data_IF_562400849189
#
_entry.id   IF_562400849189
#
_cell.length_a   1.000
_cell.length_b   1.000
_cell.length_c   1.000
_cell.angle_alpha   90.00
_cell.angle_beta   90.00
_cell.angle_gamma   90.00
#
_symmetry.space_group_name_H-M   'P 1'
#
loop_
_entity.id
_entity.type
_entity.pdbx_description
1 polymer ?
#
# COMPACT_ATOMS: atom_id res chain seq x y z
N UNK A 1 3.48 -53.30 61.60
CA UNK A 1 2.38 -52.70 61.09
C UNK A 1 2.90 -51.21 60.62
N UNK A 2 2.87 -51.33 59.19
CA UNK A 2 2.80 -49.75 58.36
C UNK A 2 3.59 -50.32 56.86
N UNK A 3 2.90 -51.06 56.21
CA UNK A 3 3.30 -51.48 55.21
C UNK A 3 1.95 -51.16 54.14
N UNK A 4 1.18 -50.55 54.23
CA UNK A 4 -0.19 -50.86 53.10
C UNK A 4 -0.36 -49.36 52.47
N UNK A 5 -0.18 -48.17 52.87
CA UNK A 5 -0.94 -47.27 52.21
C UNK A 5 -0.26 -46.11 50.85
N UNK A 6 1.16 -47.01 50.11
CA UNK A 6 1.51 -46.39 49.52
C UNK A 6 1.05 -47.00 47.80
N UNK A 7 0.60 -47.40 47.04
CA UNK A 7 0.19 -48.25 46.25
C UNK A 7 -1.21 -47.86 45.91
N UNK A 8 -2.17 -46.53 46.28
CA UNK A 8 -3.53 -46.16 45.78
C UNK A 8 -3.27 -45.02 45.12
N UNK A 9 -2.07 -44.28 45.50
CA UNK A 9 -1.68 -43.03 45.04
C UNK A 9 -0.94 -42.82 43.58
N UNK A 10 -0.07 -44.03 42.94
CA UNK A 10 0.72 -44.13 42.10
C UNK A 10 -0.64 -44.07 40.70
N UNK A 11 -1.74 -45.00 41.24
CA UNK A 11 -2.71 -45.72 39.84
C UNK A 11 -3.56 -44.22 39.66
N UNK A 12 -3.87 -43.43 40.74
CA UNK A 12 -4.73 -42.24 40.70
C UNK A 12 -3.96 -41.08 39.83
N UNK A 13 -2.47 -40.68 40.22
CA UNK A 13 -1.78 -40.14 39.37
C UNK A 13 -1.37 -40.27 37.94
N UNK A 14 -1.20 -41.83 37.89
CA UNK A 14 -1.13 -41.98 36.37
C UNK A 14 -2.86 -41.95 35.92
N UNK A 15 -3.54 -42.32 36.17
CA UNK A 15 -5.04 -42.06 35.48
C UNK A 15 -5.27 -40.50 35.44
N UNK A 16 -4.86 -39.62 36.13
CA UNK A 16 -4.66 -38.00 36.29
C UNK A 16 -3.89 -38.01 35.24
N UNK A 17 -2.94 -38.22 35.21
CA UNK A 17 -1.47 -38.07 33.85
C UNK A 17 -2.07 -38.62 32.74
N UNK A 18 -2.44 -38.97 32.72
CA UNK A 18 -3.14 -39.63 30.80
C UNK A 18 -4.51 -38.99 31.10
N UNK A 19 -5.47 -38.15 31.46
CA UNK A 19 -6.35 -37.98 31.28
C UNK A 19 -5.67 -36.55 30.98
N UNK A 20 -4.77 -35.89 31.46
CA UNK A 20 -4.42 -34.26 31.53
C UNK A 20 -3.31 -34.67 30.05
N UNK A 21 -2.76 -35.63 29.44
CA UNK A 21 -2.22 -35.85 28.12
C UNK A 21 -3.45 -36.05 26.54
N UNK A 22 -4.20 -36.76 27.40
CA UNK A 22 -5.07 -37.05 26.38
C UNK A 22 -6.41 -35.76 26.56
N UNK A 23 -6.73 -34.99 27.34
CA UNK A 23 -7.00 -33.18 27.59
C UNK A 23 -5.87 -32.19 26.38
N UNK A 24 -4.41 -32.70 26.82
CA UNK A 24 -3.79 -32.15 25.78
C UNK A 24 -3.71 -32.18 24.40
N UNK A 25 -4.03 -33.17 24.20
CA UNK A 25 -3.79 -34.12 22.93
C UNK A 25 -4.53 -33.29 21.99
N UNK A 26 -6.04 -33.45 22.44
CA UNK A 26 -7.56 -32.81 22.37
C UNK A 26 -7.13 -31.57 21.95
N UNK A 27 -6.85 -30.61 22.57
CA UNK A 27 -6.44 -29.04 22.90
C UNK A 27 -5.73 -28.66 21.57
N UNK A 28 -4.81 -29.63 20.97
CA UNK A 28 -3.05 -29.18 19.81
C UNK A 28 -3.81 -30.29 18.63
N UNK A 29 -4.92 -31.03 18.33
CA UNK A 29 -5.21 -31.31 17.33
C UNK A 29 -5.83 -30.09 15.62
N UNK A 30 -4.80 -29.55 15.26
CA UNK A 30 -5.06 -28.47 14.35
C UNK A 30 -5.98 -28.88 13.68
N UNK A 31 -6.51 -28.15 13.33
CA UNK A 31 -7.94 -28.59 11.87
C UNK A 31 -7.44 -28.91 10.93
N UNK A 32 -7.35 -29.74 10.32
CA UNK A 32 -7.21 -30.38 8.82
C UNK A 32 -7.45 -29.47 7.93
N UNK A 33 -6.51 -29.02 6.99
CA UNK A 33 -7.32 -27.94 5.60
C UNK A 33 -8.28 -28.86 4.88
N UNK A 34 -9.54 -28.40 5.01
CA UNK A 34 -10.27 -28.87 4.12
C UNK A 34 -9.93 -27.73 2.59
N UNK A 35 -9.68 -28.46 1.62
CA UNK A 35 -9.56 -28.07 0.55
C UNK A 35 -11.20 -27.53 -0.17
N UNK A 36 -12.17 -28.20 0.21
CA UNK A 36 -13.22 -27.86 -0.37
C UNK A 36 -13.87 -26.50 0.15
N UNK A 37 -13.70 -26.21 1.18
CA UNK A 37 -14.03 -25.36 2.01
C UNK A 37 -13.13 -24.81 3.22
N UNK A 38 -13.31 -23.16 3.12
CA UNK A 38 -12.09 -22.80 4.35
C UNK A 38 -13.07 -22.56 4.84
N UNK A 39 -12.20 -22.21 6.48
CA UNK A 39 -13.19 -22.20 7.41
C UNK A 39 -13.31 -20.60 8.35
N UNK A 40 -13.98 -20.23 8.58
CA UNK A 40 -14.17 -19.03 9.52
C UNK A 40 -14.95 -19.17 10.48
N UNK A 41 -14.42 -18.62 11.63
CA UNK A 41 -15.21 -18.24 12.92
C UNK A 41 -15.26 -16.77 12.97
N UNK A 42 -16.35 -16.34 12.79
CA UNK A 42 -17.26 -14.76 13.18
C UNK A 42 -17.65 -14.33 13.95
N UNK A 43 -17.71 -15.45 14.97
CA UNK A 43 -18.30 -15.08 16.26
C UNK A 43 -18.34 -13.91 16.96
N UNK A 44 -16.98 -13.16 17.13
CA UNK A 44 -16.31 -12.19 17.44
C UNK A 44 -16.66 -10.93 16.67
N UNK A 45 -16.73 -11.32 15.75
CA UNK A 45 -15.95 -10.33 14.26
C UNK A 45 -17.18 -10.54 13.40
N UNK A 46 -18.50 -10.13 13.66
CA UNK A 46 -20.09 -10.13 12.92
C UNK A 46 -19.29 -9.58 11.27
N UNK A 47 -20.38 -10.34 10.55
CA UNK A 47 -20.00 -9.96 9.28
C UNK A 47 -20.27 -8.35 8.99
N UNK A 48 -19.85 -7.38 8.10
CA UNK A 48 -19.70 -5.98 8.28
C UNK A 48 -19.95 -5.69 6.62
N UNK A 49 -21.06 -6.27 6.04
CA UNK A 49 -21.34 -5.97 4.42
C UNK A 49 -20.25 -6.33 3.75
N UNK A 50 -18.73 -6.47 3.92
CA UNK A 50 -17.42 -6.76 2.96
C UNK A 50 -16.82 -8.06 2.42
N UNK A 51 -16.78 -8.09 1.16
CA UNK A 51 -16.04 -9.32 0.92
C UNK A 51 -14.98 -9.90 2.16
N UNK A 52 -15.27 -11.33 2.66
CA UNK A 52 -13.85 -11.66 3.47
C UNK A 52 -12.94 -12.43 2.88
N UNK A 53 -11.93 -12.01 2.90
CA UNK A 53 -10.76 -12.99 2.21
C UNK A 53 -10.26 -14.06 3.22
N UNK A 54 -10.62 -15.17 3.21
CA UNK A 54 -9.43 -16.32 3.93
C UNK A 54 -8.77 -16.88 2.96
N UNK A 55 -7.26 -17.00 4.00
CA UNK A 55 -6.28 -17.56 3.69
C UNK A 55 -5.68 -18.85 4.99
N UNK A 56 -5.92 -19.93 4.52
CA UNK A 56 -5.08 -20.73 5.30
C UNK A 56 -4.12 -21.19 4.54
N UNK A 57 -2.88 -21.03 5.38
CA UNK A 57 -1.53 -21.68 5.14
C UNK A 57 -1.01 -22.92 5.14
N UNK A 58 -0.21 -23.64 4.42
CA UNK A 58 0.15 -24.62 4.51
C UNK A 58 0.73 -25.52 6.48
N UNK A 59 -0.03 -26.18 6.60
CA UNK A 59 0.19 -26.09 8.43
C UNK A 59 0.03 -25.09 9.31
N UNK A 60 -0.96 -24.68 8.81
CA UNK A 60 -1.19 -22.80 9.38
C UNK A 60 -0.17 -22.31 9.76
N UNK A 61 0.67 -22.42 8.86
CA UNK A 61 2.21 -21.60 9.10
C UNK A 61 1.92 -20.31 9.48
N UNK A 62 2.41 -19.81 10.36
CA UNK A 62 2.68 -18.21 10.51
C UNK A 62 3.50 -17.35 9.28
N UNK A 63 3.25 -16.03 8.76
CA UNK A 63 3.74 -15.33 7.90
C UNK A 63 4.59 -14.72 8.73
N UNK A 64 6.33 -14.84 8.95
CA UNK A 64 7.32 -14.35 9.64
C UNK A 64 7.96 -13.10 9.29
N UNK A 65 8.38 -13.34 7.63
CA UNK A 65 9.41 -12.28 6.88
C UNK A 65 8.81 -12.31 5.44
N UNK A 66 9.26 -11.62 4.79
CA UNK A 66 8.81 -11.15 3.38
C UNK A 66 9.63 -11.79 2.08
N UNK A 67 10.05 -12.57 2.51
CA UNK A 67 10.96 -13.62 1.85
C UNK A 67 10.43 -14.87 1.55
N UNK A 68 10.24 -15.35 2.34
CA UNK A 68 9.46 -17.10 2.61
C UNK A 68 8.16 -16.89 2.09
N UNK A 69 7.61 -17.37 1.06
CA UNK A 69 6.41 -17.67 0.01
C UNK A 69 6.08 -18.95 0.66
N UNK A 70 4.97 -19.11 1.59
CA UNK A 70 4.20 -19.68 2.01
C UNK A 70 3.03 -20.83 1.44
N UNK A 71 3.18 -22.09 0.47
CA UNK A 71 1.87 -22.67 0.11
C UNK A 71 0.41 -22.36 0.64
N UNK A 72 -0.50 -22.01 0.28
CA UNK A 72 -1.61 -21.46 0.72
C UNK A 72 -3.05 -21.75 0.32
N UNK A 73 -3.77 -21.46 0.72
CA UNK A 73 -5.15 -22.07 -0.10
C UNK A 73 -5.98 -20.55 0.50
N UNK A 74 -6.92 -20.20 -0.87
CA UNK A 74 -7.51 -18.71 -0.70
C UNK A 74 -9.19 -18.86 -1.01
N UNK A 75 -10.16 -18.45 -0.15
CA UNK A 75 -11.50 -18.41 -0.66
C UNK A 75 -12.30 -16.83 -0.29
N UNK A 76 -13.35 -16.68 -1.23
CA UNK A 76 -13.88 -15.57 -1.18
C UNK A 76 -15.04 -16.03 -0.01
N UNK A 77 -15.43 -15.34 0.98
CA UNK A 77 -16.27 -15.06 1.67
C UNK A 77 -17.17 -14.02 1.68
N UNK A 78 -19.05 -13.68 1.67
CA UNK A 78 -20.05 -13.20 1.61
C UNK A 78 -20.46 -13.39 3.08
N UNK A 79 -21.84 -13.16 2.97
CA UNK A 79 -22.32 -13.08 4.44
C UNK A 79 -22.61 -14.32 5.09
N UNK A 80 -23.02 -15.78 4.14
CA UNK A 80 -23.59 -16.82 4.50
C UNK A 80 -22.47 -18.43 4.12
N UNK A 81 -21.96 -17.84 3.03
CA UNK A 81 -21.33 -18.84 2.56
C UNK A 81 -20.25 -18.68 1.39
N UNK A 82 -19.10 -19.46 1.17
CA UNK A 82 -18.32 -19.14 -0.34
C UNK A 82 -18.98 -18.62 -0.93
N UNK A 83 -18.22 -17.94 -1.47
CA UNK A 83 -18.78 -17.13 -3.15
C UNK A 83 -17.61 -17.10 -4.36
N UNK A 84 -16.92 -17.83 -3.63
CA UNK A 84 -15.71 -18.41 -4.63
C UNK A 84 -15.28 -19.94 -4.72
N UNK A 85 -14.88 -20.21 -5.59
CA UNK A 85 -14.28 -21.71 -5.51
C UNK A 85 -12.75 -21.32 -4.62
N UNK A 86 -11.86 -22.51 -3.97
CA UNK A 86 -10.87 -22.25 -3.56
C UNK A 86 -9.73 -22.09 -4.32
N UNK A 87 -8.72 -21.22 -4.40
CA UNK A 87 -7.92 -21.01 -5.15
C UNK A 87 -5.91 -21.12 -4.30
N UNK A 88 -5.52 -21.63 -5.19
CA UNK A 88 -3.97 -22.01 -4.73
C UNK A 88 -3.40 -20.95 -4.78
N UNK A 89 -2.34 -20.54 -4.05
CA UNK A 89 -1.51 -19.40 -4.08
C UNK A 89 -0.09 -19.45 -3.23
N UNK A 90 0.44 -18.72 -3.17
CA UNK A 90 1.78 -18.73 -1.86
C UNK A 90 1.01 -17.53 -0.97
N UNK A 91 1.75 -16.73 -0.42
CA UNK A 91 1.32 -16.09 1.05
C UNK A 91 2.86 -15.63 1.35
N UNK A 92 3.23 -14.05 1.68
CA UNK A 92 3.97 -13.99 2.29
C UNK A 92 3.91 -12.39 2.82
N UNK A 93 4.75 -11.96 3.39
CA UNK A 93 4.96 -10.50 4.04
C UNK A 93 5.38 -9.75 3.00
N UNK A 94 4.14 -8.44 3.09
CA UNK A 94 4.63 -7.30 2.23
C UNK A 94 5.11 -5.67 3.11
N UNK A 95 5.56 -4.97 2.42
CA UNK A 95 5.71 -3.55 2.85
C UNK A 95 7.34 -3.41 3.87
N UNK A 96 7.69 -2.30 4.26
CA UNK A 96 9.45 -2.32 4.95
C UNK A 96 9.02 -2.10 6.26
N UNK A 97 8.55 -0.69 6.72
CA UNK A 97 8.35 -0.54 7.96
C UNK A 97 6.97 -1.14 8.28
N UNK A 98 6.11 -1.22 7.69
CA UNK A 98 5.00 -1.49 7.79
C UNK A 98 4.90 -2.87 8.07
N UNK A 99 5.72 -3.81 7.75
CA UNK A 99 5.42 -4.87 7.56
C UNK A 99 5.90 -5.47 9.34
N UNK A 100 6.59 -4.69 9.92
CA UNK A 100 7.23 -4.52 11.53
C UNK A 100 6.11 -4.36 12.68
N UNK A 101 4.55 -4.03 11.98
CA UNK A 101 3.30 -3.62 12.76
C UNK A 101 3.02 -4.68 12.93
N UNK A 102 2.10 -4.83 14.27
CA UNK A 102 1.30 -5.78 14.41
C UNK A 102 0.30 -6.42 13.74
N UNK A 103 -0.37 -5.01 12.46
CA UNK A 103 -1.16 -5.56 11.59
C UNK A 103 -0.60 -5.27 10.32
N UNK A 104 0.45 -6.64 9.99
CA UNK A 104 0.93 -5.98 8.67
C UNK A 104 0.29 -6.57 7.42
N UNK A 105 0.77 -5.80 6.01
CA UNK A 105 0.43 -6.52 4.93
C UNK A 105 0.62 -7.42 4.41
N UNK A 106 0.31 -8.27 3.14
CA UNK A 106 0.70 -9.34 2.47
C UNK A 106 0.67 -9.43 0.95
N UNK A 107 1.55 -10.08 0.07
CA UNK A 107 1.80 -10.48 -1.18
C UNK A 107 0.98 -11.76 -1.06
N UNK A 108 0.24 -12.19 -2.03
CA UNK A 108 -0.63 -12.93 -2.59
C UNK A 108 0.33 -13.00 -4.21
N UNK A 109 0.67 -14.51 -4.57
CA UNK A 109 1.14 -14.70 -5.62
C UNK A 109 -0.08 -16.10 -6.08
N UNK A 110 -0.81 -15.93 -7.06
CA UNK A 110 -1.95 -17.43 -6.99
C UNK A 110 -1.07 -18.11 -8.24
N UNK A 111 -1.63 -19.56 -8.36
CA UNK A 111 -0.85 -20.22 -9.47
C UNK A 111 -1.67 -19.61 -10.62
N UNK A 112 -2.82 -19.30 -10.86
CA UNK A 112 -3.58 -19.31 -12.20
C UNK A 112 -3.72 -17.65 -12.09
N UNK A 113 -4.05 -16.71 -13.37
CA UNK A 113 -4.44 -15.80 -13.35
C UNK A 113 -6.01 -15.94 -13.03
N UNK A 114 -6.19 -14.98 -11.92
CA UNK A 114 -7.88 -14.98 -10.93
C UNK A 114 -8.36 -14.05 -11.79
N UNK A 115 -9.73 -13.85 -11.87
CA UNK A 115 -10.38 -12.13 -11.91
C UNK A 115 -11.35 -12.58 -10.46
N UNK A 116 -10.41 -11.95 -9.34
CA UNK A 116 -11.68 -11.08 -7.83
C UNK A 116 -11.99 -10.28 -7.53
N UNK A 117 -12.91 -10.09 -7.29
CA UNK A 117 -13.93 -9.00 -6.75
C UNK A 117 -13.82 -8.10 -7.87
N UNK A 118 -14.36 -8.23 -9.23
CA UNK A 118 -14.84 -7.89 -10.51
C UNK A 118 -12.93 -6.85 -10.71
N UNK A 119 -12.07 -7.43 -10.55
CA UNK A 119 -10.77 -6.68 -11.18
C UNK A 119 -10.47 -7.84 -12.18
N UNK A 120 -9.46 -7.16 -12.80
CA UNK A 120 -8.73 -8.01 -14.01
C UNK A 120 -8.18 -8.53 -13.77
N UNK A 121 -8.04 -10.13 -14.56
CA UNK A 121 -7.25 -11.07 -14.11
C UNK A 121 -6.16 -10.68 -14.01
N UNK A 122 -5.44 -11.47 -13.11
CA UNK A 122 -3.72 -11.58 -12.96
C UNK A 122 -3.50 -12.48 -11.73
N UNK A 123 -2.38 -12.25 -11.70
CA UNK A 123 -1.43 -13.59 -10.65
C UNK A 123 -1.34 -12.76 -9.04
N UNK A 124 -0.63 -11.77 -9.19
CA UNK A 124 -0.23 -10.66 -8.21
C UNK A 124 -1.11 -9.98 -7.84
N UNK A 125 -1.27 -10.22 -6.53
CA UNK A 125 -2.11 -9.40 -5.67
C UNK A 125 -1.17 -8.68 -4.29
N UNK A 126 -2.17 -8.01 -3.80
CA UNK A 126 -1.94 -7.04 -2.17
C UNK A 126 -2.63 -7.09 -1.22
N UNK A 127 -2.58 -7.36 0.02
CA UNK A 127 -3.44 -6.84 0.92
C UNK A 127 -2.73 -5.89 2.36
N UNK A 128 -2.65 -4.57 1.43
CA UNK A 128 -2.63 -3.56 2.57
C UNK A 128 -3.29 -3.41 3.37
N UNK A 129 -2.37 -3.00 5.03
CA UNK A 129 -3.04 -3.33 5.93
C UNK A 129 -3.56 -2.10 6.89
N UNK A 130 -3.14 -0.98 6.11
CA UNK A 130 -3.57 0.54 6.79
C UNK A 130 -2.69 0.85 8.29
N UNK A 131 -2.77 -0.32 8.82
CA UNK A 131 -2.29 -0.02 10.42
C UNK A 131 -2.07 1.59 10.56
N UNK A 132 -1.04 2.07 10.00
CA UNK A 132 -0.51 3.47 10.13
C UNK A 132 -2.08 4.39 10.03
N UNK A 133 -2.95 4.52 9.22
CA UNK A 133 -3.93 5.09 9.19
C UNK A 133 -5.39 4.94 9.54
N UNK A 134 -5.23 5.85 10.42
CA UNK A 134 -6.49 5.66 12.03
C UNK A 134 -7.38 5.93 10.94
N UNK A 135 -7.91 6.20 9.63
CA UNK A 135 -9.14 6.68 9.04
C UNK A 135 -9.13 5.14 8.36
N UNK A 136 -8.36 4.82 7.68
CA UNK A 136 -8.17 3.20 6.53
C UNK A 136 -8.33 4.14 5.25
N UNK A 137 -8.90 5.48 4.70
CA UNK A 137 -9.14 5.95 3.81
C UNK A 137 -7.99 6.61 2.79
N UNK A 138 -7.15 6.72 3.36
CA UNK A 138 -5.88 7.30 2.55
C UNK A 138 -5.52 6.84 0.96
N UNK A 139 -5.12 6.02 1.45
CA UNK A 139 -4.88 4.86 0.07
C UNK A 139 -5.75 4.66 -1.16
N UNK A 140 -7.09 4.33 -0.43
CA UNK A 140 -8.16 4.22 -1.17
C UNK A 140 -8.79 5.75 -1.73
N UNK A 141 -8.76 6.95 -1.24
CA UNK A 141 -9.08 7.90 -1.49
C UNK A 141 -8.22 8.66 -2.78
N UNK A 142 -6.95 7.98 -2.35
CA UNK A 142 -6.11 8.44 -3.51
C UNK A 142 -5.96 7.72 -4.73
N UNK A 143 -6.16 6.83 -5.02
CA UNK A 143 -6.64 6.07 -6.33
C UNK A 143 -8.02 6.41 -6.67
N UNK A 144 -8.91 6.57 -6.50
CA UNK A 144 -10.12 7.54 -6.78
C UNK A 144 -9.83 9.00 -7.99
N UNK A 145 -8.97 9.31 -6.37
CA UNK A 145 -8.40 10.91 -7.08
C UNK A 145 -7.31 10.49 -8.47
N UNK A 146 -7.05 9.98 -8.67
CA UNK A 146 -5.84 9.15 -9.82
C UNK A 146 -6.43 9.07 -10.88
N UNK A 147 -7.77 8.05 -10.63
CA UNK A 147 -8.53 7.85 -11.68
C UNK A 147 -9.06 8.60 -12.24
N UNK A 148 -10.18 9.88 -11.41
CA UNK A 148 -10.66 10.94 -11.92
C UNK A 148 -9.84 11.99 -12.58
N UNK A 149 -8.68 12.17 -12.07
CA UNK A 149 -7.56 13.18 -13.01
C UNK A 149 -6.84 12.33 -14.21
N UNK A 150 -7.36 11.72 -14.36
CA UNK A 150 -7.20 10.36 -15.96
C UNK A 150 -6.17 10.08 -15.90
N UNK A 151 -5.22 9.29 -14.71
CA UNK A 151 -4.07 8.51 -14.65
C UNK A 151 -4.11 7.28 -15.68
N UNK A 152 -2.80 7.49 -16.22
CA UNK A 152 -2.50 6.15 -17.45
C UNK A 152 -3.36 4.82 -17.04
N UNK A 153 -2.16 4.26 -15.85
CA UNK A 153 -2.93 3.53 -14.72
C UNK A 153 -3.19 3.51 -13.21
N UNK A 154 -4.05 3.23 -12.63
CA UNK A 154 -4.52 3.34 -11.42
C UNK A 154 -4.50 1.72 -10.75
N UNK A 155 -3.68 2.08 -9.62
CA UNK A 155 -3.88 0.30 -8.95
C UNK A 155 -5.68 -0.16 -8.67
N UNK A 156 -5.95 -0.75 -8.73
CA UNK A 156 -7.90 -0.98 -8.35
C UNK A 156 -7.42 -1.53 -7.00
N UNK A 157 -8.71 -0.82 -6.09
CA UNK A 157 -8.56 -1.35 -4.96
C UNK A 157 -9.72 -1.59 -3.87
N UNK A 158 -9.99 -2.54 -3.39
CA UNK A 158 -11.35 -2.71 -2.77
C UNK A 158 -11.19 -2.91 -1.15
N UNK A 159 -12.14 -2.64 -0.36
CA UNK A 159 -12.20 -3.20 1.10
C UNK A 159 -12.36 -4.20 1.47
N UNK A 160 -11.79 -5.10 2.45
CA UNK A 160 -12.39 -6.36 2.33
C UNK A 160 -11.86 -6.57 4.08
N UNK A 161 -12.50 -7.47 4.68
CA UNK A 161 -12.21 -8.52 6.10
C UNK A 161 -11.41 -9.64 5.59
N UNK A 162 -10.18 -9.78 6.40
CA UNK A 162 -8.77 -11.23 6.46
C UNK A 162 -9.35 -11.64 7.44
N UNK A 163 -9.18 -12.89 7.04
CA UNK A 163 -9.28 -13.89 7.96
C UNK A 163 -8.07 -14.56 7.35
N UNK A 164 -6.82 -15.32 8.37
CA UNK A 164 -5.63 -15.95 8.30
C UNK A 164 -5.47 -16.75 8.98
N UNK A 165 -5.39 -17.95 8.81
CA UNK A 165 -5.36 -19.52 9.68
C UNK A 165 -6.56 -19.06 10.74
N UNK A 166 -7.96 -18.82 10.14
CA UNK A 166 -9.38 -19.00 10.97
C UNK A 166 -8.53 -18.00 12.43
N UNK A 167 -7.88 -16.75 12.09
CA UNK A 167 -7.89 -15.53 13.31
C UNK A 167 -8.20 -14.39 12.12
N UNK A 168 -9.30 -13.76 12.74
CA UNK A 168 -9.82 -12.45 11.82
C UNK A 168 -8.39 -11.37 12.05
N UNK A 169 -8.13 -11.25 11.23
CA UNK A 169 -7.18 -10.09 10.85
C UNK A 169 -7.42 -8.35 10.40
N UNK A 170 -8.16 -8.29 11.01
CA UNK A 170 -9.25 -6.95 10.19
C UNK A 170 -9.74 -6.30 9.11
N UNK A 171 -9.84 -5.28 8.96
CA UNK A 171 -9.85 -4.47 7.89
C UNK A 171 -8.73 -3.79 6.81
N UNK A 172 -8.90 -4.30 5.38
CA UNK A 172 -7.80 -4.19 4.67
C UNK A 172 -8.21 -3.83 3.00
N UNK A 173 -7.17 -3.33 2.14
CA UNK A 173 -7.16 -3.13 0.98
C UNK A 173 -7.04 -4.11 0.48
N UNK A 174 -7.71 -4.56 -0.21
CA UNK A 174 -7.45 -5.77 -1.60
C UNK A 174 -6.94 -4.94 -2.98
N UNK A 175 -5.84 -5.10 -3.09
CA UNK A 175 -5.41 -4.43 -4.48
C UNK A 175 -4.05 -5.22 -5.29
N UNK A 176 -4.56 -4.21 -6.85
CA UNK A 176 -3.78 -4.87 -7.42
C UNK A 176 -2.45 -4.58 -7.04
N UNK A 177 -0.96 -4.92 -7.62
CA UNK A 177 0.33 -4.46 -7.70
C UNK A 177 0.71 -3.98 -8.71
N UNK A 178 1.51 -2.78 -8.74
CA UNK A 178 2.36 -1.99 -9.65
C UNK A 178 3.26 -3.16 -10.06
N UNK A 179 3.01 -3.42 -11.57
CA UNK A 179 3.74 -4.16 -12.32
C UNK A 179 3.54 -4.23 -13.77
N UNK A 180 4.17 -4.32 -14.72
CA UNK A 180 4.26 -4.23 -16.03
C UNK A 180 3.42 -5.72 -16.15
N UNK A 181 1.79 -5.68 -16.93
CA UNK A 181 0.91 -6.10 -17.68
C UNK A 181 0.03 -5.48 -18.02
N UNK A 182 -0.72 -6.22 -19.24
CA UNK A 182 -2.05 -5.24 -20.00
C UNK A 182 -3.04 -4.37 -19.33
N UNK A 183 -3.30 -5.08 -18.45
CA UNK A 183 -4.23 -4.49 -17.71
C UNK A 183 -3.71 -3.46 -15.98
N UNK A 184 -2.55 -3.43 -16.04
CA UNK A 184 -1.80 -2.65 -14.96
C UNK A 184 -1.19 -1.79 -15.90
N UNK A 185 0.52 -1.63 -15.64
CA UNK A 185 1.40 -0.65 -16.25
C UNK A 185 1.89 -1.29 -17.69
N UNK A 186 0.97 -0.97 -18.78
CA UNK A 186 0.94 -1.37 -19.85
C UNK A 186 2.19 -0.80 -20.95
N UNK A 187 3.50 -1.20 -20.59
CA UNK A 187 4.12 -1.00 -21.51
C UNK A 187 4.76 -2.21 -22.28
N UNK A 188 6.03 -2.22 -23.31
CA UNK A 188 6.82 -3.56 -23.59
C UNK A 188 7.85 -3.89 -22.51
N UNK A 189 7.68 -5.18 -22.98
CA UNK A 189 8.71 -6.06 -22.41
C UNK A 189 10.00 -6.37 -23.15
N UNK A 190 11.06 -5.26 -22.88
CA UNK A 190 12.32 -5.56 -23.36
C UNK A 190 13.27 -4.35 -23.04
N UNK A 191 14.80 -5.12 -23.02
CA UNK A 191 15.62 -4.33 -22.33
C UNK A 191 15.84 -2.97 -22.60
N UNK A 192 15.00 -2.12 -23.29
CA UNK A 192 14.75 -0.79 -23.40
C UNK A 192 13.75 0.08 -23.04
N UNK A 193 12.81 -0.88 -21.97
CA UNK A 193 11.41 -0.05 -21.97
C UNK A 193 11.43 -0.76 -20.44
N UNK A 194 11.61 0.34 -19.44
CA UNK A 194 11.52 0.30 -17.74
C UNK A 194 10.44 0.93 -17.15
N UNK A 195 10.00 0.13 -15.90
CA UNK A 195 9.10 0.35 -15.12
C UNK A 195 10.16 0.32 -14.01
N UNK A 196 9.94 1.94 -13.34
CA UNK A 196 11.29 2.09 -12.25
C UNK A 196 10.73 2.78 -10.92
N UNK A 197 11.19 2.13 -9.59
CA UNK A 197 10.46 2.71 -8.57
C UNK A 197 11.75 3.69 -7.84
N UNK A 198 11.74 4.64 -7.81
CA UNK A 198 12.58 5.58 -6.78
C UNK A 198 12.32 5.04 -5.18
N UNK A 199 13.54 5.32 -4.58
CA UNK A 199 13.60 4.98 -3.25
C UNK A 199 14.57 5.70 -2.55
N UNK A 200 14.82 5.87 -1.80
CA UNK A 200 15.86 5.93 -0.45
C UNK A 200 17.24 5.45 -0.16
N UNK A 201 16.74 3.73 0.06
CA UNK A 201 17.97 3.08 0.19
C UNK A 201 18.23 1.53 -0.62
N UNK A 202 19.02 0.53 -0.38
CA UNK A 202 19.21 -0.36 -0.77
C UNK A 202 18.33 -1.20 -0.05
N UNK A 203 17.11 -1.10 0.43
CA UNK A 203 16.39 -2.26 1.39
C UNK A 203 15.36 -2.57 0.28
N UNK A 204 15.43 -2.62 -0.90
CA UNK A 204 15.07 -4.02 -2.05
C UNK A 204 15.85 -4.52 -2.52
N UNK A 205 14.90 -5.93 -2.95
CA UNK A 205 15.91 -6.81 -3.82
C UNK A 205 16.28 -6.34 -5.16
N UNK A 206 17.82 -7.08 -5.53
CA UNK A 206 17.98 -6.53 -6.45
C UNK A 206 17.02 -6.53 -7.89
N UNK A 207 16.51 -6.61 -8.73
CA UNK A 207 17.97 -5.24 -9.50
C UNK A 207 17.63 -3.58 -9.49
N UNK A 208 18.58 -3.23 -8.80
CA UNK A 208 19.06 -1.73 -8.70
C UNK A 208 20.03 -0.99 -8.81
N UNK A 209 19.86 0.66 -9.47
CA UNK A 209 20.78 1.29 -9.81
C UNK A 209 20.74 2.21 -8.43
N UNK A 210 22.36 2.59 -8.77
CA UNK A 210 22.13 3.97 -7.78
C UNK A 210 22.80 5.11 -8.83
N UNK A 211 22.45 6.14 -8.98
CA UNK A 211 23.09 7.44 -10.24
C UNK A 211 24.12 8.57 -9.06
N UNK A 212 24.97 8.03 -9.76
CA UNK A 212 26.53 8.94 -9.72
C UNK A 212 26.18 10.61 -9.08
N UNK A 213 25.41 10.77 -9.38
CA UNK A 213 25.35 12.73 -9.20
C UNK A 213 24.47 12.77 -7.41
N UNK A 214 23.39 12.06 -7.57
CA UNK A 214 22.75 12.52 -6.38
C UNK A 214 22.96 11.21 -5.29
N UNK A 215 23.21 10.14 -6.15
CA UNK A 215 23.11 8.83 -5.47
C UNK A 215 21.67 8.19 -4.99
N UNK A 216 21.00 8.78 -5.78
CA UNK A 216 19.42 8.12 -5.70
C UNK A 216 19.88 6.76 -6.21
N UNK A 217 18.57 5.65 -5.25
CA UNK A 217 18.48 4.39 -5.97
C UNK A 217 16.85 4.48 -6.46
N UNK A 218 17.12 3.17 -7.69
CA UNK A 218 16.34 3.06 -8.38
C UNK A 218 15.91 1.85 -8.50
N UNK A 219 14.83 1.24 -8.29
CA UNK A 219 14.83 0.29 -8.20
C UNK A 219 14.29 -0.75 -9.57
N UNK A 220 15.05 -1.41 -10.51
CA UNK A 220 14.06 -2.00 -12.04
C UNK A 220 12.95 -2.65 -11.55
N UNK A 221 11.39 -2.34 -11.60
CA UNK A 221 10.61 -3.46 -11.99
C UNK A 221 10.48 -4.20 -12.68
N UNK A 222 10.84 -3.84 -14.01
CA UNK A 222 10.66 -4.14 -15.33
C UNK A 222 11.81 -3.94 -16.05
N UNK A 223 12.59 -4.29 -17.09
CA UNK A 223 12.89 -5.92 -16.99
C UNK A 223 13.16 -6.36 -15.41
N UNK A 224 12.56 -7.82 -15.06
CA UNK A 224 12.84 -8.47 -14.11
C UNK A 224 14.33 -8.68 -13.51
N UNK A 225 15.38 -9.36 -14.86
CA UNK A 225 16.41 -9.54 -14.93
C UNK A 225 16.99 -8.90 -15.72
N UNK A 226 17.55 -7.58 -15.86
CA UNK A 226 18.10 -6.77 -16.64
C UNK A 226 19.34 -7.30 -16.56
N UNK A 227 20.61 -7.20 -18.11
CA UNK A 227 21.73 -7.29 -18.02
C UNK A 227 22.62 -6.10 -17.99
N UNK A 228 23.78 -6.18 -17.47
CA UNK A 228 24.47 -5.02 -17.35
C UNK A 228 24.39 -4.15 -18.22
N UNK A 229 24.07 -4.32 -19.10
CA UNK A 229 24.42 -3.30 -20.28
C UNK A 229 22.78 -2.61 -20.19
N UNK A 230 21.63 -3.29 -19.95
CA UNK A 230 20.30 -2.80 -20.17
C UNK A 230 20.41 -1.73 -18.73
N UNK A 231 20.97 -2.15 -17.10
CA UNK A 231 21.13 -1.61 -15.88
C UNK A 231 22.13 0.14 -16.27
N UNK A 232 23.19 -0.09 -17.18
CA UNK A 232 24.17 0.96 -17.75
C UNK A 232 22.89 1.53 -18.17
N UNK A 233 22.49 1.31 -19.39
CA UNK A 233 21.80 2.36 -20.55
C UNK A 233 20.11 3.21 -19.12
N UNK A 234 19.77 2.05 -18.26
CA UNK A 234 18.72 3.30 -17.18
C UNK A 234 19.65 4.38 -16.83
N UNK A 235 20.91 3.71 -15.89
CA UNK A 235 21.33 4.18 -15.34
C UNK A 235 22.38 5.75 -15.83
N UNK A 236 22.59 5.64 -17.33
CA UNK A 236 23.47 6.63 -17.90
C UNK A 236 22.25 7.73 -18.62
N UNK A 237 21.13 6.89 -18.80
CA UNK A 237 19.92 8.28 -18.73
C UNK A 237 19.38 8.83 -17.75
N UNK A 238 19.33 8.37 -16.08
CA UNK A 238 19.22 8.47 -15.31
C UNK A 238 20.37 9.72 -14.79
N UNK A 239 21.26 9.64 -14.74
CA UNK A 239 22.53 10.49 -14.71
C UNK A 239 22.19 11.65 -15.55
N UNK A 240 22.18 11.00 -16.93
CA UNK A 240 21.62 12.93 -17.38
C UNK A 240 20.20 13.19 -17.44
N UNK A 241 19.13 13.26 -17.51
CA UNK A 241 18.03 13.53 -16.37
C UNK A 241 18.57 13.99 -15.32
N UNK A 242 19.21 14.03 -14.40
CA UNK A 242 19.67 14.67 -12.93
C UNK A 242 20.78 15.65 -13.23
N UNK A 243 21.38 15.68 -14.25
CA UNK A 243 22.27 16.48 -14.77
C UNK A 243 21.53 18.02 -15.32
N UNK A 244 21.13 17.27 -16.75
CA UNK A 244 19.70 18.40 -16.92
C UNK A 244 19.26 19.15 -15.94
N UNK A 245 18.78 18.36 -15.16
CA UNK A 245 17.74 18.95 -14.11
C UNK A 245 18.33 20.38 -12.75
N UNK A 246 19.79 20.12 -12.75
CA UNK A 246 20.69 20.70 -12.44
C UNK A 246 20.93 22.08 -12.87
N UNK A 247 21.14 21.70 -13.82
CA UNK A 247 21.56 22.70 -14.84
C UNK A 247 20.59 23.71 -15.80
N UNK A 248 18.94 23.28 -16.25
CA UNK A 248 18.13 23.27 -16.28
C UNK A 248 18.19 24.87 -17.07
N UNK A 249 18.91 26.19 -15.86
CA UNK A 249 18.89 27.40 -15.79
C UNK A 249 20.30 27.45 -17.33
N UNK A 250 20.62 27.12 -18.06
CA UNK A 250 21.08 26.77 -19.32
C UNK A 250 20.77 26.61 -20.27
N UNK A 251 19.52 26.15 -20.14
CA UNK A 251 19.00 25.50 -21.16
C UNK A 251 17.72 26.30 -21.84
N UNK A 252 17.00 26.14 -22.65
CA UNK A 252 15.65 26.81 -22.43
C UNK A 252 14.54 25.55 -21.96
N UNK A 253 13.44 26.85 -21.59
CA UNK A 253 12.51 25.88 -20.84
C UNK A 253 11.74 24.88 -21.10
N UNK A 254 11.09 24.89 -22.99
CA UNK A 254 10.93 24.17 -23.44
C UNK A 254 11.73 22.59 -23.39
N UNK A 255 13.32 22.74 -23.57
CA UNK A 255 13.89 21.51 -23.49
C UNK A 255 13.60 20.37 -22.74
N UNK A 256 12.78 20.57 -21.15
CA UNK A 256 12.41 19.74 -20.11
C UNK A 256 11.45 18.60 -20.75
N UNK A 257 10.87 19.04 -21.73
CA UNK A 257 10.00 17.82 -22.44
C UNK A 257 10.68 16.91 -22.88
N UNK A 258 11.98 16.86 -23.35
CA UNK A 258 12.97 16.30 -24.12
C UNK A 258 13.02 14.86 -23.15
N UNK A 259 12.66 15.45 -21.38
CA UNK A 259 13.22 14.36 -20.47
C UNK A 259 11.23 13.95 -19.89
N UNK A 260 10.83 14.68 -19.72
CA UNK A 260 9.35 14.37 -18.87
C UNK A 260 8.37 14.74 -19.61
N UNK A 261 7.25 13.89 -19.65
CA UNK A 261 5.64 14.10 -19.76
C UNK A 261 5.92 14.98 -19.14
N UNK A 262 5.26 16.25 -19.24
CA UNK A 262 4.61 17.64 -18.64
C UNK A 262 3.25 16.82 -17.49
N UNK A 263 2.72 16.40 -18.79
CA UNK A 263 0.95 15.96 -18.01
C UNK A 263 0.96 15.02 -17.23
N UNK A 264 1.53 14.11 -17.55
CA UNK A 264 2.06 12.73 -16.18
C UNK A 264 2.39 13.50 -15.29
N UNK A 265 4.05 14.20 -15.20
CA UNK A 265 4.18 14.70 -14.18
C UNK A 265 3.37 15.69 -13.57
N UNK A 266 2.49 17.08 -14.08
CA UNK A 266 1.65 17.71 -13.40
C UNK A 266 1.10 16.56 -12.36
N UNK A 267 0.20 15.50 -13.12
CA UNK A 267 -1.17 15.02 -12.51
C UNK A 267 -0.65 14.09 -10.72
N UNK A 268 0.44 13.51 -11.15
CA UNK A 268 1.33 13.02 -9.65
C UNK A 268 1.77 13.71 -9.04
N UNK A 269 2.51 15.22 -9.64
CA UNK A 269 2.82 16.57 -8.76
C UNK A 269 1.98 17.08 -7.86
N UNK A 270 0.61 17.08 -8.28
CA UNK A 270 -0.54 17.92 -8.12
C UNK A 270 -1.51 16.97 -6.86
N UNK A 271 -1.53 15.40 -6.95
CA UNK A 271 -1.52 14.96 -5.87
C UNK A 271 -0.75 14.57 -4.88
N UNK A 272 0.33 14.45 -5.00
CA UNK A 272 1.55 14.16 -3.94
C UNK A 272 1.28 15.70 -3.16
N UNK A 273 1.61 17.14 -3.57
CA UNK A 273 1.64 18.29 -3.50
C UNK A 273 0.29 18.89 -2.72
N UNK A 274 -0.97 18.66 -2.74
CA UNK A 274 -2.26 18.17 -2.12
C UNK A 274 -2.43 17.83 -1.04
N UNK A 275 -1.95 16.55 -1.23
CA UNK A 275 -1.77 15.25 -0.06
C UNK A 275 -0.56 15.31 1.37
N UNK A 276 0.54 16.58 0.61
CA UNK A 276 1.91 16.77 1.56
C UNK A 276 1.88 15.08 1.33
N UNK A 277 2.12 14.07 0.56
CA UNK A 277 2.49 13.01 1.08
C UNK A 277 3.99 13.08 1.75
N UNK A 278 4.24 11.81 2.87
CA UNK A 278 5.50 12.80 3.35
C UNK A 278 6.61 11.63 2.40
N UNK A 279 6.39 10.47 2.15
CA UNK A 279 7.35 9.80 0.76
C UNK A 279 7.01 10.12 -0.81
N UNK A 280 6.19 11.45 -1.17
CA UNK A 280 6.22 11.40 -2.69
C UNK A 280 7.00 12.45 -2.76
N UNK A 281 7.77 13.03 -2.25
CA UNK A 281 8.61 14.05 -2.27
C UNK A 281 10.16 13.67 -2.79
N UNK A 282 9.54 12.52 -3.88
CA UNK A 282 10.74 12.00 -4.81
C UNK A 282 11.37 11.80 -3.64
N UNK A 283 11.52 10.70 -2.91
CA UNK A 283 11.72 10.27 -1.64
C UNK A 283 11.79 8.48 -1.63
N UNK A 284 10.51 8.01 -1.63
CA UNK A 284 10.04 6.82 -1.79
C UNK A 284 8.95 6.30 -2.41
N UNK A 285 8.90 5.12 -3.32
CA UNK A 285 7.27 4.51 -3.36
C UNK A 285 7.39 5.72 -4.57
N UNK A 286 8.14 6.81 -5.52
CA UNK A 286 7.79 7.16 -6.86
C UNK A 286 7.96 6.23 -8.22
N UNK A 287 6.83 5.72 -8.82
CA UNK A 287 7.11 5.18 -9.87
C UNK A 287 7.15 5.89 -11.23
N UNK A 288 8.01 5.52 -11.75
CA UNK A 288 7.48 5.90 -13.58
C UNK A 288 8.14 4.86 -14.40
N UNK A 289 7.41 5.26 -15.78
CA UNK A 289 8.04 4.12 -17.01
C UNK A 289 9.11 5.38 -17.89
N UNK A 290 10.35 4.36 -18.51
CA UNK A 290 11.06 5.43 -18.98
C UNK A 290 11.13 4.25 -20.82
N UNK A 291 11.55 4.42 -21.83
CA UNK A 291 11.25 3.87 -22.78
C UNK A 291 12.85 4.86 -23.65
N UNK A 292 13.80 3.91 -24.34
CA UNK A 292 14.91 4.86 -24.71
C UNK A 292 14.40 5.33 -25.82
N UNK A 293 14.99 6.48 -25.64
CA UNK A 293 14.68 7.89 -26.68
C UNK A 293 12.86 8.50 -26.87
N UNK A 294 12.64 8.14 -25.08
CA UNK A 294 10.86 8.96 -24.83
C UNK A 294 11.17 9.66 -24.07
N UNK A 295 10.62 10.54 -23.39
CA UNK A 295 10.39 11.01 -21.95
C UNK A 295 10.31 10.09 -21.13
N UNK A 296 10.34 10.65 -19.69
CA UNK A 296 9.75 9.83 -18.83
C UNK A 296 8.51 10.49 -17.93
N UNK A 297 7.57 9.03 -18.55
CA UNK A 297 6.27 9.08 -17.69
C UNK A 297 6.38 9.06 -15.87
N UNK A 298 5.61 9.72 -15.47
CA UNK A 298 5.59 9.53 -13.80
C UNK A 298 4.20 8.81 -13.61
N UNK A 299 4.34 8.41 -12.68
CA UNK A 299 3.21 7.01 -12.20
C UNK A 299 3.06 6.03 -12.16
N UNK A 300 2.67 4.94 -12.09
CA UNK A 300 1.43 5.01 -11.40
C UNK A 300 1.47 5.28 -9.87
N UNK A 301 0.87 6.27 -8.98
CA UNK A 301 0.99 7.07 -7.54
C UNK A 301 0.42 5.79 -6.51
N UNK A 302 1.23 5.61 -5.61
CA UNK A 302 0.93 4.40 -4.51
C UNK A 302 1.72 5.09 -3.10
N UNK A 303 1.21 4.33 -2.21
CA UNK A 303 1.54 4.53 -0.46
C UNK A 303 1.08 5.61 -0.33
N UNK A 304 0.50 6.49 0.20
CA UNK A 304 -0.63 7.30 0.94
C UNK A 304 -0.89 7.07 2.24
N UNK A 305 -0.52 6.20 2.99
CA UNK A 305 -0.69 6.25 3.98
C UNK A 305 -0.27 7.58 4.90
N UNK A 306 1.00 7.90 4.66
CA UNK A 306 1.72 9.21 5.21
C UNK A 306 1.40 10.66 4.36
N UNK A 307 -0.51 10.76 4.26
CA UNK A 307 -1.03 11.81 3.53
C UNK A 307 -1.84 12.58 4.53
N UNK A 308 -2.41 13.59 3.52
CA UNK A 308 -2.98 14.23 4.62
C UNK A 308 -3.39 14.64 6.41
N UNK A 309 -1.89 15.27 6.73
CA UNK A 309 -1.60 15.42 7.90
C UNK A 309 -1.58 14.00 8.85
N UNK A 310 -1.39 13.31 8.29
CA UNK A 310 -1.14 11.86 8.73
C UNK A 310 0.45 11.29 8.51
N UNK A 311 1.28 12.42 9.19
CA UNK A 311 2.54 12.95 8.90
C UNK A 311 3.62 12.14 10.32
N UNK A 312 4.99 11.73 9.85
CA UNK A 312 5.88 11.36 10.75
C UNK A 312 6.28 12.86 11.24
N UNK A 313 6.44 13.81 10.10
CA UNK A 313 7.13 14.68 11.08
C UNK A 313 6.03 16.06 10.67
N UNK A 314 6.04 16.89 12.11
CA UNK A 314 5.03 18.14 12.28
C UNK A 314 5.02 18.87 11.37
N UNK A 315 5.90 19.51 10.26
CA UNK A 315 6.02 20.08 9.62
C UNK A 315 4.37 20.07 8.38
N UNK A 316 4.24 18.55 8.19
CA UNK A 316 3.72 17.94 7.19
C UNK A 316 2.27 17.90 7.90
N UNK A 317 2.00 17.79 8.71
CA UNK A 317 1.12 18.09 9.85
C UNK A 317 0.37 19.45 9.32
N UNK A 318 0.84 20.36 8.99
CA UNK A 318 0.68 21.76 8.97
C UNK A 318 -0.46 21.94 7.38
N UNK A 319 -1.66 21.90 7.08
CA UNK A 319 -1.97 22.18 5.63
C UNK A 319 -1.48 22.70 4.90
N UNK A 320 -0.87 24.19 5.36
CA UNK A 320 -0.51 25.08 4.81
C UNK A 320 0.83 24.81 4.34
N UNK A 321 2.00 25.62 3.78
CA UNK A 321 2.84 25.78 2.69
C UNK A 321 2.93 24.32 1.59
N UNK A 322 4.24 24.95 0.67
CA UNK A 322 4.28 23.92 -0.32
C UNK A 322 5.71 22.99 0.69
N UNK A 323 5.19 21.58 -0.01
CA UNK A 323 5.86 20.29 0.48
C UNK A 323 7.30 19.77 -1.11
N UNK A 324 5.85 18.89 -1.29
CA UNK A 324 6.99 18.26 -2.84
C UNK A 324 7.68 19.21 -3.75
N UNK A 325 7.18 20.86 -4.14
CA UNK A 325 8.32 21.53 -4.83
C UNK A 325 9.27 22.28 -4.22
N UNK A 326 9.52 21.75 -3.13
CA UNK A 326 10.83 22.36 -2.07
C UNK A 326 11.52 20.99 -2.46
N UNK A 327 11.26 19.99 -2.63
CA UNK A 327 12.84 18.80 -2.53
C UNK A 327 13.19 18.49 -3.92
N UNK A 328 14.30 18.06 -4.07
CA UNK A 328 15.33 16.80 -4.89
C UNK A 328 14.51 17.43 -6.07
N UNK A 329 14.46 16.56 -6.99
CA UNK A 329 14.42 16.51 -8.26
C UNK A 329 12.83 17.80 -8.84
N UNK A 330 12.11 17.40 -7.48
CA UNK A 330 10.81 18.36 -8.02
C UNK A 330 10.98 19.76 -8.14
N UNK A 331 12.04 20.13 -6.76
CA UNK A 331 12.71 21.40 -6.87
C UNK A 331 12.72 22.29 -8.29
N UNK A 332 14.00 21.43 -9.47
CA UNK A 332 14.45 21.68 -10.35
C UNK A 332 12.84 21.87 -11.55
N UNK A 333 12.00 20.84 -11.40
CA UNK A 333 11.28 20.53 -12.89
C UNK A 333 10.22 21.66 -11.99
N UNK A 334 9.31 21.81 -11.14
CA UNK A 334 8.11 22.68 -10.88
C UNK A 334 9.02 24.26 -10.71
N UNK A 335 9.85 24.73 -10.61
CA UNK A 335 10.88 25.85 -10.80
C UNK A 335 11.35 26.70 -12.67
N UNK A 336 11.20 25.00 -13.41
CA UNK A 336 10.97 25.42 -14.93
C UNK A 336 9.90 26.46 -14.97
N UNK A 337 10.10 27.35 -15.81
CA UNK A 337 9.05 28.37 -15.87
C UNK A 337 8.29 27.78 -16.87
N UNK A 338 8.36 26.89 -17.87
CA UNK A 338 7.23 26.00 -18.81
C UNK A 338 6.60 25.68 -17.77
N UNK A 339 6.83 24.71 -17.09
CA UNK A 339 5.97 23.53 -15.71
C UNK A 339 5.01 24.12 -14.39
N UNK A 340 6.36 26.02 -14.30
CA UNK A 340 5.09 26.27 -13.20
C UNK A 340 4.02 27.09 -13.70
N UNK A 341 4.15 27.36 -14.54
CA UNK A 341 2.74 27.78 -15.49
C UNK A 341 1.91 26.87 -15.90
N UNK A 342 2.48 25.86 -16.05
CA UNK A 342 1.48 24.52 -16.39
C UNK A 342 0.69 24.05 -15.09
N UNK A 343 1.63 23.90 -14.36
CA UNK A 343 1.27 23.33 -12.89
C UNK A 343 0.22 24.54 -12.32
N UNK A 344 0.40 25.87 -12.18
CA UNK A 344 -0.77 27.11 -12.26
C UNK A 344 -2.28 26.34 -12.61
N UNK A 345 -2.13 26.50 -14.08
CA UNK A 345 -3.62 25.94 -15.13
C UNK A 345 -3.84 24.50 -14.69
N UNK A 346 -3.24 23.88 -14.75
CA UNK A 346 -3.43 22.09 -14.30
C UNK A 346 -4.39 22.61 -12.67
N UNK A 347 -3.74 22.96 -11.61
CA UNK A 347 -5.23 23.23 -10.56
C UNK A 347 -6.10 23.51 -10.71
N UNK A 348 -6.20 25.34 -11.81
CA UNK A 348 -7.22 25.99 -12.38
C UNK A 348 -8.53 25.08 -13.03
N UNK A 349 -7.99 24.26 -13.54
CA UNK A 349 -8.97 23.34 -14.67
C UNK A 349 -9.46 21.79 -13.87
N UNK A 350 -8.67 22.07 -12.50
CA UNK A 350 -8.94 20.40 -12.03
C UNK A 350 -9.19 20.46 -10.57
N UNK A 351 -8.93 22.47 -9.90
CA UNK A 351 -9.57 22.43 -8.65
C UNK A 351 -10.94 21.34 -8.15
N UNK A 352 -11.73 21.62 -8.66
CA UNK A 352 -13.32 21.14 -8.42
C UNK A 352 -12.82 19.33 -8.52
N UNK A 353 -12.38 19.18 -9.31
CA UNK A 353 -12.01 17.41 -8.73
C UNK A 353 -11.50 17.10 -7.39
N UNK A 354 -10.05 17.88 -6.69
CA UNK A 354 -9.96 17.59 -5.71
C UNK A 354 -10.84 18.15 -4.72
N UNK A 355 -11.98 18.94 -4.57
CA UNK A 355 -12.57 19.14 -3.79
C UNK A 355 -13.78 18.05 -3.78
N UNK A 356 -14.18 17.80 -5.08
CA UNK A 356 -14.99 16.27 -5.13
C UNK A 356 -14.56 15.14 -4.33
N UNK A 357 -13.42 15.36 -4.02
CA UNK A 357 -12.53 14.07 -2.66
C UNK A 357 -12.83 14.53 -1.87
N UNK A 358 -12.98 15.35 -1.27
CA UNK A 358 -13.50 15.66 -0.18
C UNK A 358 -14.54 15.12 0.32
N UNK A 359 -15.73 15.73 -1.13
CA UNK A 359 -17.24 15.63 -0.53
C UNK A 359 -17.70 14.41 -1.15
N UNK A 360 -16.54 13.24 -1.21
CA UNK A 360 -17.18 11.97 -1.36
C UNK A 360 -16.47 11.41 0.10
N UNK A 361 -15.76 11.31 1.02
CA UNK A 361 -15.46 10.90 2.22
C UNK A 361 -16.34 10.21 3.49
N UNK A 362 -17.65 11.16 3.13
CA UNK A 362 -18.87 10.39 3.74
C UNK A 362 -19.27 9.18 3.14
N UNK A 363 -19.41 8.61 1.64
CA UNK A 363 -19.66 7.61 0.77
C UNK A 363 -18.94 6.89 1.31
N UNK A 364 -17.17 7.06 1.30
CA UNK A 364 -16.10 5.95 1.59
C UNK A 364 -16.29 5.48 3.33
N UNK A 365 -16.52 6.52 3.60
CA UNK A 365 -16.78 6.10 5.32
C UNK A 365 -18.05 5.26 5.64
N UNK A 366 -18.73 5.27 4.80
CA UNK A 366 -20.12 4.45 4.93
C UNK A 366 -19.75 2.93 4.16
N UNK A 367 -19.00 2.69 3.78
CA UNK A 367 -18.69 1.59 3.02
C UNK A 367 -18.46 0.51 3.99
N UNK A 368 -17.41 1.29 5.10
CA UNK A 368 -16.49 0.56 6.01
C UNK A 368 -16.59 0.57 7.49
N UNK A 369 -18.07 1.34 7.38
CA UNK A 369 -18.67 1.85 8.95
C UNK A 369 -18.77 0.46 10.04
N UNK A 370 -19.28 -0.49 9.37
CA UNK A 370 -19.29 -1.49 9.98
C UNK A 370 -18.35 -2.49 10.54
N UNK A 371 -16.96 -2.46 9.39
CA UNK A 371 -15.86 -3.01 9.59
C UNK A 371 -14.82 -2.32 10.30
N UNK A 372 -15.15 -0.87 10.68
CA UNK A 372 -14.08 -0.38 11.54
C UNK A 372 -14.71 -0.69 12.98
N UNK A 373 -16.05 -1.21 13.05
CA UNK A 373 -16.46 -1.91 14.90
C UNK A 373 -15.23 -3.27 14.79
N UNK A 374 -15.32 -3.75 13.86
CA UNK A 374 -14.62 -4.79 14.05
C UNK A 374 -12.84 -4.70 14.30
N UNK A 375 -12.58 -3.84 13.68
CA UNK A 375 -10.94 -3.43 12.79
C UNK A 375 -10.73 -3.17 14.21
N UNK A 376 -10.81 -2.11 15.57
CA UNK A 376 -11.14 -1.68 16.09
C UNK A 376 -11.20 -2.19 17.50
N UNK A 377 -12.43 -3.48 17.79
CA UNK A 377 -12.17 -4.57 18.69
C UNK A 377 -10.85 -5.20 18.58
N UNK A 378 -10.44 -5.79 17.51
CA UNK A 378 -9.01 -6.35 16.88
C UNK A 378 -7.73 -5.30 17.52
N UNK A 379 -7.89 -4.44 16.58
CA UNK A 379 -6.53 -3.29 16.98
C UNK A 379 -7.04 -2.16 17.59
N UNK A 380 -6.86 -2.08 18.77
CA UNK A 380 -7.65 -0.65 19.60
C UNK A 380 -6.40 0.34 19.30
N UNK A 381 -6.12 1.03 18.19
CA UNK A 381 -5.03 1.90 17.97
C UNK A 381 -5.39 3.35 18.02
N UNK A 382 -7.03 3.25 18.02
CA UNK A 382 -7.81 4.97 17.71
C UNK A 382 -6.83 5.75 18.88
N UNK A 383 -6.86 5.56 20.08
CA UNK A 383 -5.80 6.42 21.00
C UNK A 383 -4.17 6.23 21.09
N UNK A 384 -3.63 4.61 20.57
CA UNK A 384 -2.92 4.67 20.88
C UNK A 384 -1.72 5.71 19.94
N UNK A 385 -0.64 5.98 20.71
CA UNK A 385 0.80 6.72 20.14
C UNK A 385 2.06 6.31 20.08
N UNK A 386 2.22 5.09 20.54
CA UNK A 386 3.56 4.63 20.92
C UNK A 386 4.38 4.16 19.24
N UNK A 387 3.10 3.70 18.22
CA UNK A 387 3.97 3.60 16.88
C UNK A 387 4.31 5.03 16.30
N UNK A 388 5.12 4.77 15.51
CA UNK A 388 5.49 6.07 14.63
C UNK A 388 4.21 6.62 13.39
N UNK A 389 4.07 5.53 12.63
CA UNK A 389 2.68 5.94 12.45
C UNK A 389 1.44 6.21 12.99
N UNK A 390 1.51 6.70 14.12
CA UNK A 390 0.14 6.53 15.26
C UNK A 390 -0.09 7.63 16.02
N UNK A 391 1.01 8.57 15.77
CA UNK A 391 1.43 9.65 16.68
C UNK A 391 0.49 10.82 17.12
N UNK A 392 -0.60 10.55 16.44
CA UNK A 392 -1.72 11.44 16.79
C UNK A 392 -3.00 10.99 17.33
N UNK A 393 -3.47 11.15 19.06
CA UNK A 393 -4.17 10.55 19.30
C UNK A 393 -5.95 10.87 18.67
N UNK A 394 -7.08 10.14 18.73
CA UNK A 394 -8.07 10.28 18.71
C UNK A 394 -9.03 9.72 19.73
N UNK A 395 -10.10 10.33 19.72
CA UNK A 395 -11.27 9.93 20.75
C UNK A 395 -12.18 8.61 20.32
N UNK A 396 -12.36 8.88 18.97
CA UNK A 396 -13.23 8.33 18.00
C UNK A 396 -12.62 7.79 16.68
N UNK A 397 -13.07 7.27 16.11
CA UNK A 397 -12.90 6.64 14.54
C UNK A 397 -13.56 8.49 13.69
N UNK A 398 -14.67 8.71 14.06
CA UNK A 398 -15.66 9.88 13.36
C UNK A 398 -14.08 11.20 13.95
N UNK A 399 -14.10 11.52 14.75
CA UNK A 399 -12.75 12.57 15.16
C UNK A 399 -11.75 12.52 14.11
N UNK A 400 -11.34 11.12 13.66
CA UNK A 400 -10.17 10.85 13.30
C UNK A 400 -10.17 11.13 11.81
N UNK A 401 -11.44 10.86 11.08
CA UNK A 401 -12.11 11.46 9.80
C UNK A 401 -12.31 12.79 9.54
N UNK A 402 -13.19 13.82 10.78
CA UNK A 402 -13.53 15.10 10.61
C UNK A 402 -12.06 15.87 10.40
N UNK A 403 -10.83 15.06 11.66
CA UNK A 403 -9.99 15.73 11.67
C UNK A 403 -8.99 15.85 10.64
N UNK A 404 -8.99 14.59 9.57
CA UNK A 404 -8.17 14.60 8.02
C UNK A 404 -9.73 15.22 6.83
N UNK A 405 -10.98 15.47 7.26
CA UNK A 405 -11.72 16.36 6.35
C UNK A 405 -11.19 17.86 6.65
N UNK A 406 -10.91 18.20 7.55
CA UNK A 406 -10.83 19.56 8.36
C UNK A 406 -9.38 20.07 7.49
N UNK A 407 -8.14 19.39 7.54
CA UNK A 407 -7.12 19.16 6.83
C UNK A 407 -6.93 19.31 5.40
N UNK A 408 -8.02 19.04 4.99
CA UNK A 408 -8.20 18.73 3.38
C UNK A 408 -8.82 19.94 3.25
N UNK A 409 -9.71 20.90 3.74
CA UNK A 409 -10.27 21.74 3.30
C UNK A 409 -9.35 22.93 3.63
N UNK A 410 -8.45 22.55 4.29
CA UNK A 410 -7.55 23.91 4.74
C UNK A 410 -6.54 24.04 3.84
N UNK A 411 -6.01 22.74 3.41
CA UNK A 411 -5.06 22.40 2.41
C UNK A 411 -5.77 23.01 1.24
N UNK A 412 -6.84 22.81 0.68
CA UNK A 412 -7.87 23.38 -0.47
C UNK A 412 -7.50 24.70 -0.34
N UNK A 413 -7.97 25.29 0.34
CA UNK A 413 -8.19 26.85 0.42
C UNK A 413 -7.06 27.66 0.76
N UNK A 414 -5.71 27.13 1.00
CA UNK A 414 -4.69 27.59 0.88
C UNK A 414 -4.08 27.59 -0.07
N UNK A 415 -4.11 26.33 -1.35
CA UNK A 415 -3.41 26.07 -2.12
C UNK A 415 -4.26 27.36 -3.31
N UNK A 416 -5.74 27.39 -3.10
CA UNK A 416 -5.86 28.73 -4.11
C UNK A 416 -5.52 29.85 -4.23
N UNK A 417 -5.29 30.07 -2.13
CA UNK A 417 -4.74 31.50 -1.98
C UNK A 417 -3.95 31.78 -2.91
N UNK A 418 -2.69 30.67 -2.60
CA UNK A 418 -1.24 30.96 -2.95
C UNK A 418 -0.93 31.14 -4.52
N UNK A 419 -1.84 30.24 -5.48
CA UNK A 419 -1.84 30.38 -6.73
C UNK A 419 -2.88 31.57 -7.41
N UNK A 420 -3.33 32.70 -6.51
CA UNK A 420 -3.97 33.14 -6.99
C UNK A 420 -5.19 33.80 -7.21
N UNK A 421 -6.22 32.66 -6.39
CA UNK A 421 -7.65 32.05 -6.38
C UNK A 421 -8.16 33.39 -6.14
#
# INVERSE_FOLDING_TARGET
MILSARKINLFKLLAAFLCCIGLYACYWAEPENDPENLTIDDSMYPYAGLPRIVIETEDFAGVRDRETEIPSHLQIYGEKAPESEVYELTVRGRGNSSFKMPKYGLKLEFKDKVKLLGMPKNRDWALIANYGDKTHLRNYMMTRLSEWLGAKYTPKMQFVEVYLNRKYMGLYLFSETVKVAKNRVNIEKNDTTFLVEKEDSKKFDPPYIQTDNNGYYYHIKSPKNPSPETEELLKNHLNAFENFMAEQYLHKASEIKDWIDIDDYLLCYWVQEYSKNEDGNYARSVFFTWKKGEPIHFGPLWDFDLAFGNASREQNKNPEDWYIRRYRLNYYIVHNSLVDNAAINYWNEHRETFKELIDSIPVYRSIIEKAIKNEYRRWPIIRNTENWALKDPYDSYDEAVETMIEWMKQRYQWIDKEIGY
#
